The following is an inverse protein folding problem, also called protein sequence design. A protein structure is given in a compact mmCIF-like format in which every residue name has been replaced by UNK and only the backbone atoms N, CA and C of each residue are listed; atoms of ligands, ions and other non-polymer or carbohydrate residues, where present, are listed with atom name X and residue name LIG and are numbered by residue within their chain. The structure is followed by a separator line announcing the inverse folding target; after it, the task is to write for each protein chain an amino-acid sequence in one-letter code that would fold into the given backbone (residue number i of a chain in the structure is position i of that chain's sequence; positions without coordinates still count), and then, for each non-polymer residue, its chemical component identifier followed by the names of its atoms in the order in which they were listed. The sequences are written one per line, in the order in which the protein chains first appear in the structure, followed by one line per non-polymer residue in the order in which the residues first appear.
data_IF_183830844059
#
_entry.id   IF_183830844059
#
_cell.length_a   1.000
_cell.length_b   1.000
_cell.length_c   1.000
_cell.angle_alpha   90.00
_cell.angle_beta   90.00
_cell.angle_gamma   90.00
#
_symmetry.space_group_name_H-M   'P 1'
#
loop_
_entity.id
_entity.type
_entity.pdbx_description
1 polymer ?
#
# COMPACT_ATOMS: atom_id res chain seq x y z
N UNK A 1 35.48 34.57 14.13
CA UNK A 1 36.18 33.34 13.07
C UNK A 1 35.72 33.45 11.72
N UNK A 2 36.53 33.62 10.84
CA UNK A 2 36.42 33.88 9.13
C UNK A 2 35.22 32.91 9.31
N UNK A 3 34.55 33.08 7.94
CA UNK A 3 33.63 31.96 7.25
C UNK A 3 33.97 30.92 6.88
N UNK A 4 33.71 29.98 7.47
CA UNK A 4 33.77 28.28 7.08
C UNK A 4 33.35 28.02 5.76
N UNK A 5 34.24 27.71 4.98
CA UNK A 5 34.18 27.02 3.72
C UNK A 5 32.29 26.34 3.08
N UNK A 6 32.09 25.50 4.13
CA UNK A 6 31.11 24.32 4.02
C UNK A 6 30.42 25.65 4.02
N UNK A 7 29.76 26.48 3.25
CA UNK A 7 28.75 27.54 4.07
C UNK A 7 28.50 28.16 2.73
N UNK A 8 29.54 28.01 1.75
CA UNK A 8 29.66 28.32 0.35
C UNK A 8 29.72 26.61 -0.49
N UNK A 9 28.70 26.04 0.33
CA UNK A 9 29.02 24.55 -0.25
C UNK A 9 30.07 23.63 -0.65
N UNK A 10 31.26 23.97 -0.14
CA UNK A 10 32.71 22.97 0.04
C UNK A 10 32.61 22.71 1.41
N UNK A 11 32.03 21.29 2.25
CA UNK A 11 32.32 20.65 3.72
C UNK A 11 34.04 19.94 2.91
N UNK A 12 34.76 20.43 3.07
CA UNK A 12 36.37 19.86 3.05
C UNK A 12 36.11 18.46 4.04
N UNK A 13 35.92 18.58 5.37
CA UNK A 13 35.50 17.41 6.22
C UNK A 13 34.66 16.62 6.10
N UNK A 14 33.63 16.64 4.86
CA UNK A 14 32.38 15.88 4.92
C UNK A 14 32.29 15.82 3.46
N UNK A 15 33.59 14.93 2.58
CA UNK A 15 33.18 14.72 1.46
C UNK A 15 32.07 14.01 0.86
N UNK A 16 31.92 14.02 -0.70
CA UNK A 16 30.63 13.71 -1.30
C UNK A 16 30.53 12.26 -0.84
N UNK A 17 31.69 11.79 -1.47
CA UNK A 17 31.96 10.31 -1.75
C UNK A 17 31.47 9.29 -0.19
N UNK A 18 31.58 10.35 1.10
CA UNK A 18 31.53 9.70 2.28
C UNK A 18 29.48 10.12 3.05
N UNK A 19 29.99 11.48 2.61
CA UNK A 19 28.81 12.26 3.15
C UNK A 19 27.72 12.61 2.05
N UNK A 20 26.13 12.81 2.54
CA UNK A 20 25.05 13.60 1.79
C UNK A 20 25.30 14.77 2.95
N UNK A 21 25.28 16.27 1.78
CA UNK A 21 25.33 17.11 2.83
C UNK A 21 24.23 18.59 2.21
N UNK A 22 24.29 18.91 3.33
CA UNK A 22 23.05 20.39 2.98
C UNK A 22 23.39 21.56 4.19
N UNK A 23 23.31 22.71 3.29
CA UNK A 23 23.20 23.88 4.27
C UNK A 23 22.02 24.32 4.55
N UNK A 24 21.39 25.09 5.75
CA UNK A 24 20.45 25.62 6.36
C UNK A 24 20.71 26.71 7.03
N UNK A 25 20.04 27.64 6.75
CA UNK A 25 20.15 29.14 7.48
C UNK A 25 18.80 29.68 8.39
N UNK A 26 19.36 30.34 8.86
CA UNK A 26 17.99 30.76 10.01
C UNK A 26 18.51 31.98 11.27
N UNK A 27 17.20 32.42 11.52
CA UNK A 27 17.71 33.37 12.42
C UNK A 27 18.41 33.08 13.88
N UNK A 28 18.30 31.93 14.27
CA UNK A 28 18.25 31.30 15.23
C UNK A 28 18.41 30.11 15.14
N UNK A 29 19.11 28.90 16.01
CA UNK A 29 19.59 27.84 16.27
C UNK A 29 18.78 26.97 15.13
N UNK A 30 17.40 27.03 16.26
CA UNK A 30 16.30 26.27 15.84
C UNK A 30 15.85 26.01 14.29
N UNK A 31 15.72 27.22 14.11
CA UNK A 31 15.08 27.43 12.60
C UNK A 31 16.16 27.05 11.51
N UNK A 32 17.60 27.31 11.35
CA UNK A 32 18.59 27.00 11.17
C UNK A 32 18.74 25.49 10.96
N UNK A 33 18.80 24.55 12.10
CA UNK A 33 18.94 23.25 12.19
C UNK A 33 17.57 22.43 11.15
N UNK A 34 16.12 23.13 11.68
CA UNK A 34 15.45 22.76 10.48
C UNK A 34 16.01 22.72 9.60
N UNK A 35 15.88 24.06 8.67
CA UNK A 35 16.19 24.45 7.40
C UNK A 35 17.45 23.48 6.57
N UNK A 36 18.32 23.27 7.46
CA UNK A 36 19.10 22.18 6.96
C UNK A 36 18.69 20.12 6.89
N UNK A 37 17.87 20.07 7.84
CA UNK A 37 17.68 18.84 7.43
C UNK A 37 16.25 19.28 5.92
N UNK A 38 15.54 20.27 6.38
CA UNK A 38 14.88 20.43 4.94
C UNK A 38 15.49 19.89 3.69
N UNK A 39 16.68 21.30 3.69
CA UNK A 39 17.47 21.06 2.45
C UNK A 39 18.03 19.83 2.27
N UNK A 40 18.72 19.11 3.17
CA UNK A 40 18.84 17.80 2.83
C UNK A 40 17.97 16.78 2.96
N UNK A 41 16.51 17.26 2.76
CA UNK A 41 15.58 15.91 2.14
C UNK A 41 14.79 16.69 0.91
N UNK A 42 15.60 17.83 0.72
CA UNK A 42 15.19 18.11 -0.62
C UNK A 42 16.35 16.95 -2.02
N UNK A 43 17.37 17.40 -1.78
CA UNK A 43 18.46 16.87 -2.18
C UNK A 43 18.47 15.59 -2.17
N UNK A 44 17.80 14.48 -1.38
CA UNK A 44 17.99 13.05 -1.47
C UNK A 44 16.24 12.77 -2.08
N UNK A 45 15.01 13.86 -1.65
CA UNK A 45 14.13 13.61 -2.78
C UNK A 45 13.80 13.73 -3.91
N UNK A 46 14.75 15.06 -4.84
CA UNK A 46 15.11 14.83 -5.92
C UNK A 46 15.91 13.51 -6.79
N UNK A 47 16.94 12.90 -6.16
CA UNK A 47 17.78 11.59 -6.64
C UNK A 47 17.11 10.48 -6.27
N UNK A 48 15.40 10.63 -5.56
CA UNK A 48 14.65 9.76 -5.19
C UNK A 48 13.52 9.49 -6.75
N UNK A 49 13.26 11.04 -6.69
CA UNK A 49 12.56 11.16 -8.26
C UNK A 49 13.46 10.80 -9.07
N UNK A 50 14.50 10.48 -9.29
CA UNK A 50 15.33 10.31 -10.62
C UNK A 50 15.20 8.21 -10.60
N UNK A 51 15.55 7.88 -9.92
CA UNK A 51 15.77 6.58 -9.70
C UNK A 51 14.65 5.96 -9.75
N UNK A 52 13.38 6.29 -8.96
CA UNK A 52 12.16 6.09 -9.24
C UNK A 52 11.27 5.93 -10.34
N UNK A 53 12.11 7.13 -11.35
CA UNK A 53 11.08 6.90 -12.73
C UNK A 53 11.66 5.57 -13.79
N UNK A 54 12.89 5.06 -13.10
CA UNK A 54 13.32 4.20 -14.58
C UNK A 54 12.44 3.06 -13.75
N UNK A 55 12.50 3.40 -12.67
CA UNK A 55 11.78 1.83 -11.81
C UNK A 55 10.32 1.53 -12.50
N UNK A 56 9.43 3.04 -12.19
CA UNK A 56 8.32 2.86 -12.71
C UNK A 56 8.20 2.72 -14.07
N UNK A 57 8.95 2.88 -15.18
CA UNK A 57 9.11 2.31 -16.37
C UNK A 57 9.21 1.04 -16.48
N UNK A 58 10.12 0.42 -15.71
CA UNK A 58 10.00 -1.30 -16.02
C UNK A 58 8.52 -1.86 -14.99
N UNK A 59 8.17 -1.36 -13.87
CA UNK A 59 7.05 -1.86 -13.01
C UNK A 59 5.86 -1.78 -14.08
N UNK A 60 5.39 -0.47 -14.99
CA UNK A 60 4.22 0.02 -15.93
C UNK A 60 4.26 -0.91 -16.90
N UNK A 61 5.24 -1.49 -17.21
CA UNK A 61 5.42 -2.57 -18.40
C UNK A 61 4.74 -3.93 -17.91
N UNK A 62 5.05 -4.51 -16.27
CA UNK A 62 4.59 -5.46 -16.00
C UNK A 62 3.35 -5.36 -15.49
N UNK A 63 3.03 -4.08 -14.96
CA UNK A 63 1.68 -3.86 -14.59
C UNK A 63 0.36 -3.28 -15.77
N UNK A 64 0.74 -3.38 -16.88
CA UNK A 64 0.11 -3.36 -18.00
C UNK A 64 -0.48 -5.05 -18.60
N UNK A 65 0.40 -6.19 -18.18
CA UNK A 65 0.22 -7.15 -17.91
C UNK A 65 -0.94 -7.89 -17.03
N UNK A 66 -1.18 -7.27 -16.22
CA UNK A 66 -1.92 -6.88 -14.61
C UNK A 66 -2.68 -5.88 -13.79
N UNK A 67 -3.85 -5.59 -14.16
CA UNK A 67 -4.70 -4.53 -13.70
C UNK A 67 -4.12 -4.00 -12.05
N UNK A 68 -4.22 -5.12 -11.54
CA UNK A 68 -4.08 -5.36 -9.74
C UNK A 68 -2.87 -4.36 -9.18
N UNK A 69 -1.97 -5.13 -10.41
CA UNK A 69 -0.11 -4.54 -10.68
C UNK A 69 -0.37 -2.69 -10.19
N UNK A 70 -1.25 -2.39 -10.74
CA UNK A 70 -1.26 -0.60 -11.44
C UNK A 70 -1.82 -0.30 -9.49
N UNK A 71 -2.67 -0.83 -8.42
CA UNK A 71 -2.87 -0.56 -7.51
C UNK A 71 -1.98 -0.26 -6.43
N UNK A 72 -0.70 -1.29 -6.78
CA UNK A 72 0.20 -1.33 -5.43
C UNK A 72 1.65 -0.71 -6.58
N UNK A 73 1.92 0.31 -7.81
CA UNK A 73 2.42 1.16 -8.12
C UNK A 73 2.56 2.17 -7.13
N UNK A 74 0.87 2.60 -6.70
CA UNK A 74 0.44 3.83 -5.90
C UNK A 74 1.41 3.63 -4.45
N UNK A 75 1.39 2.39 -4.28
CA UNK A 75 1.79 1.60 -2.52
C UNK A 75 3.64 2.14 -2.77
N UNK A 76 3.96 1.55 -3.76
CA UNK A 76 5.34 1.94 -3.63
C UNK A 76 6.01 3.78 -3.46
N UNK A 77 5.09 4.49 -4.31
CA UNK A 77 5.85 5.71 -3.88
C UNK A 77 4.85 6.38 -2.57
N UNK A 78 4.20 5.81 -2.01
CA UNK A 78 4.03 5.88 -0.64
C UNK A 78 5.01 5.01 0.40
N UNK A 79 5.55 3.68 0.17
CA UNK A 79 6.66 3.42 0.91
C UNK A 79 7.61 4.07 0.80
N UNK A 80 8.06 4.50 -0.53
CA UNK A 80 9.58 5.50 -0.86
C UNK A 80 9.73 6.16 0.29
N UNK A 81 8.02 6.68 0.40
CA UNK A 81 8.73 8.31 0.98
C UNK A 81 8.37 8.04 2.43
N UNK A 82 8.35 6.88 2.99
CA UNK A 82 7.97 6.64 4.72
C UNK A 82 9.21 5.59 4.53
N UNK A 83 10.60 5.45 3.88
CA UNK A 83 11.79 5.26 3.62
C UNK A 83 12.48 5.86 3.60
N UNK A 84 12.44 6.66 2.67
CA UNK A 84 12.89 8.06 2.97
C UNK A 84 12.96 9.09 4.35
N UNK A 85 11.72 9.11 4.69
CA UNK A 85 11.47 9.64 5.61
C UNK A 85 12.52 8.87 6.94
N UNK A 86 12.28 7.77 6.87
CA UNK A 86 13.74 6.88 8.04
C UNK A 86 15.06 7.53 8.11
N UNK A 87 15.34 7.37 6.83
CA UNK A 87 16.96 7.95 6.10
C UNK A 87 17.12 8.84 6.70
N UNK A 88 16.10 10.01 6.50
CA UNK A 88 16.37 11.55 6.89
C UNK A 88 16.38 11.58 8.30
N UNK A 89 15.74 11.20 9.25
CA UNK A 89 15.55 10.66 10.94
C UNK A 89 17.44 10.55 11.34
N UNK A 90 18.24 9.77 10.33
CA UNK A 90 19.46 9.21 10.73
C UNK A 90 20.26 11.34 10.48
N UNK A 91 19.82 11.87 9.84
CA UNK A 91 20.68 13.08 9.64
C UNK A 91 20.88 13.57 10.69
N UNK A 92 22.29 14.29 10.53
CA UNK A 92 22.20 14.96 11.85
C UNK A 92 23.08 16.34 11.48
N UNK A 93 23.42 17.53 12.49
CA UNK A 93 24.05 18.76 12.02
C UNK A 93 24.96 18.85 12.95
N UNK A 94 26.39 18.59 11.76
CA UNK A 94 27.58 18.40 11.83
C UNK A 94 28.09 19.72 12.71
N UNK A 95 28.11 20.74 11.81
CA UNK A 95 28.32 21.98 12.16
C UNK A 95 27.81 23.05 11.69
N UNK A 96 27.70 24.49 13.00
CA UNK A 96 27.24 25.57 12.99
C UNK A 96 27.98 26.72 13.01
N UNK A 97 28.07 27.67 12.39
CA UNK A 97 28.33 28.97 12.14
C UNK A 97 27.70 30.00 12.11
N UNK A 98 27.82 31.27 12.77
CA UNK A 98 26.91 32.32 12.91
C UNK A 98 27.50 33.64 12.61
N UNK A 99 26.69 34.35 11.39
CA UNK A 99 27.30 35.33 10.47
C UNK A 99 27.73 36.30 11.57
N UNK A 100 28.57 37.57 10.88
CA UNK A 100 28.13 38.81 11.38
C UNK A 100 27.20 39.70 11.83
N UNK A 101 26.29 39.20 11.01
CA UNK A 101 24.80 40.08 10.94
C UNK A 101 23.80 38.97 11.94
N UNK A 102 24.45 37.99 12.56
CA UNK A 102 23.84 37.17 13.70
C UNK A 102 22.61 36.09 12.91
N UNK A 103 23.29 35.63 12.00
CA UNK A 103 22.39 34.78 11.24
C UNK A 103 22.79 33.04 11.31
N UNK A 104 22.57 32.39 11.53
CA UNK A 104 22.79 30.87 11.52
C UNK A 104 22.85 30.22 10.52
N UNK A 105 23.75 29.72 10.49
CA UNK A 105 24.44 28.68 9.32
C UNK A 105 24.80 27.37 10.01
N UNK A 106 23.95 26.14 9.42
CA UNK A 106 24.05 24.52 9.87
C UNK A 106 23.79 23.94 9.03
N UNK A 107 25.73 22.51 9.05
CA UNK A 107 25.68 21.75 7.94
C UNK A 107 24.64 20.55 8.61
N UNK A 108 23.85 20.36 8.03
CA UNK A 108 23.21 19.17 7.81
C UNK A 108 24.26 17.97 7.16
N UNK A 109 24.11 16.41 8.00
CA UNK A 109 25.22 15.72 7.10
C UNK A 109 24.42 14.04 7.10
N UNK A 110 24.27 13.35 6.13
CA UNK A 110 23.96 12.04 6.56
C UNK A 110 25.50 11.11 5.97
N UNK A 111 25.76 10.07 7.10
CA UNK A 111 26.67 9.07 6.50
C UNK A 111 26.25 7.98 5.53
N UNK A 112 26.67 8.17 5.08
CA UNK A 112 26.51 7.36 3.17
C UNK A 112 26.73 5.80 3.85
N UNK A 113 27.51 5.45 4.37
CA UNK A 113 28.24 4.20 4.72
C UNK A 113 27.40 3.47 5.81
N UNK A 114 27.41 4.33 6.66
CA UNK A 114 26.53 3.61 8.09
C UNK A 114 25.39 3.54 7.06
N UNK A 115 24.01 4.73 6.75
CA UNK A 115 22.82 4.34 6.03
C UNK A 115 23.08 2.96 5.24
N UNK A 116 23.81 3.44 4.61
CA UNK A 116 24.07 1.76 3.43
C UNK A 116 23.56 0.57 4.43
N UNK A 117 24.84 0.44 5.03
CA UNK A 117 24.84 -0.58 5.79
C UNK A 117 23.54 -0.96 6.84
N UNK A 118 22.94 -0.08 7.31
CA UNK A 118 21.85 -0.26 8.02
C UNK A 118 20.45 -0.42 6.65
N UNK A 119 20.87 0.33 6.05
CA UNK A 119 19.85 -0.34 4.56
C UNK A 119 19.97 -1.79 4.05
N UNK A 120 21.21 -1.69 3.84
CA UNK A 120 21.79 -3.62 3.32
C UNK A 120 21.00 -4.67 4.49
N UNK A 121 21.25 -4.20 5.80
CA UNK A 121 20.84 -5.41 6.70
C UNK A 121 19.58 -5.42 7.13
N UNK A 122 18.73 -4.29 6.70
CA UNK A 122 17.06 -4.24 6.69
C UNK A 122 16.29 -5.11 4.91
N UNK A 123 17.22 -4.29 4.09
CA UNK A 123 16.86 -5.72 2.71
C UNK A 123 17.05 -6.86 2.97
N UNK A 124 18.32 -7.55 3.79
CA UNK A 124 18.25 -9.07 4.00
C UNK A 124 17.52 -9.34 4.94
N UNK A 125 16.82 -8.73 6.01
CA UNK A 125 15.93 -9.08 6.68
C UNK A 125 14.29 -9.38 5.79
N UNK A 126 14.26 -8.47 5.18
CA UNK A 126 13.10 -8.65 4.45
C UNK A 126 13.16 -9.55 3.28
N UNK A 127 14.34 -9.89 2.73
CA UNK A 127 14.69 -11.11 1.61
C UNK A 127 14.67 -12.41 2.37
N UNK A 128 15.10 -12.72 3.76
CA UNK A 128 14.80 -13.61 4.36
C UNK A 128 13.19 -14.15 4.87
N UNK A 129 12.57 -13.13 5.39
CA UNK A 129 11.32 -13.39 5.48
C UNK A 129 10.68 -13.27 4.11
N UNK A 130 10.64 -13.00 2.79
CA UNK A 130 10.33 -13.05 1.70
C UNK A 130 10.23 -14.56 1.20
N UNK A 131 11.44 -15.06 1.50
CA UNK A 131 11.87 -16.54 1.21
C UNK A 131 10.87 -17.53 2.18
N UNK A 132 11.18 -17.55 3.44
CA UNK A 132 10.30 -17.86 3.97
C UNK A 132 8.51 -18.00 3.69
N UNK A 133 8.07 -17.39 3.32
CA UNK A 133 6.66 -16.85 3.05
C UNK A 133 6.36 -17.31 1.50
N UNK A 134 7.64 -17.57 0.80
CA UNK A 134 7.75 -18.22 -0.49
C UNK A 134 7.03 -19.62 -0.38
N UNK A 135 8.10 -20.17 0.89
CA UNK A 135 8.38 -21.90 1.21
C UNK A 135 7.07 -22.02 1.53
N UNK A 136 6.23 -21.24 2.27
CA UNK A 136 5.13 -21.45 2.70
C UNK A 136 3.79 -21.67 1.80
N UNK A 137 3.71 -20.65 0.82
CA UNK A 137 2.92 -20.92 -0.22
C UNK A 137 3.42 -22.02 -1.20
N UNK A 138 4.74 -21.86 -1.53
CA UNK A 138 4.82 -23.73 -2.25
C UNK A 138 4.46 -24.60 -1.45
N UNK A 139 4.32 -24.99 -0.03
CA UNK A 139 4.39 -26.61 0.82
C UNK A 139 2.39 -26.20 1.59
N UNK A 140 1.61 -25.00 0.94
CA UNK A 140 0.33 -24.92 1.55
C UNK A 140 -1.08 -25.79 0.84
N UNK A 141 -1.39 -26.18 1.53
CA UNK A 141 -2.22 -26.93 0.99
C UNK A 141 -3.77 -26.59 0.57
N UNK A 142 -3.82 -25.05 0.38
CA UNK A 142 -5.01 -24.67 0.55
C UNK A 142 -4.94 -23.43 -0.52
N UNK A 143 -5.43 -23.38 -1.40
CA UNK A 143 -5.18 -22.23 -2.57
C UNK A 143 -5.52 -21.20 -1.69
N UNK A 144 -6.30 -20.56 -0.76
CA UNK A 144 -6.47 -19.29 -0.01
C UNK A 144 -5.17 -19.27 0.58
N UNK A 145 -4.25 -20.54 1.71
CA UNK A 145 -3.42 -19.95 2.25
C UNK A 145 -2.21 -20.02 0.97
N UNK A 146 -1.81 -20.72 -0.18
CA UNK A 146 -0.73 -20.38 -1.04
C UNK A 146 -1.35 -18.86 -1.84
N UNK A 147 -2.48 -18.14 -1.81
CA UNK A 147 -2.42 -16.55 -2.08
C UNK A 147 -2.16 -16.16 -0.81
N UNK A 148 -2.75 -16.23 0.26
CA UNK A 148 -2.06 -15.27 1.36
C UNK A 148 -0.58 -14.76 1.63
N UNK A 149 0.24 -16.12 1.34
CA UNK A 149 1.55 -16.22 1.92
C UNK A 149 2.70 -15.79 0.48
N UNK A 150 2.01 -16.10 -0.80
CA UNK A 150 2.43 -14.88 -1.71
C UNK A 150 1.85 -13.98 -1.92
N UNK A 151 0.81 -13.58 -1.75
CA UNK A 151 0.47 -11.85 -1.42
C UNK A 151 1.54 -11.29 -0.14
N UNK A 152 1.99 -11.56 0.85
CA UNK A 152 3.08 -11.12 1.65
C UNK A 152 4.32 -11.40 1.18
N UNK A 153 4.47 -11.79 0.35
CA UNK A 153 5.83 -11.92 -0.38
C UNK A 153 5.73 -10.88 -1.15
N UNK A 154 4.91 -10.59 -2.24
CA UNK A 154 4.96 -9.45 -2.70
C UNK A 154 4.94 -8.05 -2.05
N UNK A 155 4.50 -8.07 -1.37
CA UNK A 155 4.30 -6.37 -0.01
C UNK A 155 6.15 -6.50 0.36
N UNK A 156 6.41 -7.81 1.02
CA UNK A 156 7.90 -7.49 1.54
C UNK A 156 8.99 -7.21 -0.07
N UNK A 157 8.37 -8.00 -1.08
CA UNK A 157 9.46 -7.52 -2.22
C UNK A 157 9.40 -5.91 -2.39
N UNK A 158 7.84 -4.64 -2.17
CA UNK A 158 7.87 -3.87 -2.93
C UNK A 158 8.18 -2.58 -1.54
N UNK A 159 8.71 -3.37 -0.38
CA UNK A 159 9.23 -2.74 0.74
C UNK A 159 10.67 -2.44 0.67
N UNK A 160 11.54 -3.79 0.43
CA UNK A 160 12.78 -4.02 -0.03
C UNK A 160 13.03 -3.26 -1.23
N UNK A 161 12.52 -2.82 -2.26
CA UNK A 161 12.53 -2.03 -3.36
C UNK A 161 12.39 -0.68 -2.79
N UNK A 162 11.59 -0.20 -2.20
CA UNK A 162 11.50 1.14 -2.27
C UNK A 162 12.78 1.16 -1.14
N UNK A 163 13.57 0.74 -0.04
CA UNK A 163 14.97 0.52 1.05
C UNK A 163 15.80 0.38 -0.59
N UNK A 164 15.93 -0.40 -1.48
CA UNK A 164 16.83 -0.63 -2.62
C UNK A 164 16.84 0.80 -3.02
N UNK A 165 15.98 1.74 -3.72
CA UNK A 165 15.67 2.76 -4.23
C UNK A 165 16.74 4.03 -3.33
N UNK A 166 16.19 4.27 -1.61
CA UNK A 166 16.93 4.99 -0.93
C UNK A 166 18.68 4.18 -0.82
N UNK A 167 18.75 2.86 -1.16
CA UNK A 167 20.02 2.48 -0.95
C UNK A 167 20.94 2.86 -2.14
N UNK A 168 20.30 3.12 -3.21
CA UNK A 168 21.33 3.86 -4.71
C UNK A 168 21.80 4.84 -4.56
N UNK A 169 20.77 6.20 -3.61
CA UNK A 169 21.21 7.13 -3.50
C UNK A 169 22.27 7.13 -2.26
N UNK A 170 22.15 6.68 -0.83
CA UNK A 170 23.54 6.84 -0.26
C UNK A 170 24.63 5.72 -0.58
N UNK A 171 24.37 4.93 -1.43
CA UNK A 171 25.86 4.07 -1.90
C UNK A 171 26.37 5.27 -2.54
N UNK A 172 27.76 4.95 -2.50
CA UNK A 172 29.15 6.12 -3.45
C UNK A 172 28.70 5.91 -4.94
N UNK A 173 28.27 4.79 -5.33
CA UNK A 173 28.81 4.15 -6.42
C UNK A 173 27.73 4.12 -7.08
N UNK A 174 26.42 4.68 -6.93
CA UNK A 174 24.70 4.11 -6.66
C UNK A 174 24.46 2.60 -7.03
N UNK A 175 25.28 2.26 -6.18
CA UNK A 175 24.50 0.41 -6.31
C UNK A 175 23.55 0.17 -5.32
N UNK A 176 22.54 -0.63 -5.69
CA UNK A 176 21.74 -1.32 -4.65
C UNK A 176 22.06 -3.08 -5.26
N UNK A 177 21.32 -3.47 -3.89
CA UNK A 177 21.09 -4.79 -4.19
C UNK A 177 20.24 -5.54 -4.45
N UNK A 178 20.82 -6.97 -5.63
CA UNK A 178 19.70 -7.35 -6.53
C UNK A 178 18.97 -8.19 -5.93
N UNK A 179 17.54 -8.09 -6.20
CA UNK A 179 16.78 -9.03 -5.47
C UNK A 179 16.89 -10.34 -5.87
N UNK A 180 16.86 -11.31 -4.74
CA UNK A 180 16.66 -12.41 -4.80
C UNK A 180 16.06 -13.33 -5.57
N UNK A 181 14.78 -12.76 -5.61
CA UNK A 181 13.42 -13.47 -6.87
C UNK A 181 13.39 -12.41 -7.85
N UNK A 182 12.99 -12.87 -9.32
CA UNK A 182 12.41 -12.37 -10.15
C UNK A 182 11.09 -11.56 -10.13
N UNK A 183 10.74 -10.14 -9.62
CA UNK A 183 9.27 -9.89 -9.90
C UNK A 183 8.23 -10.65 -10.59
N UNK A 184 8.57 -10.88 -11.60
CA UNK A 184 7.63 -11.54 -12.83
C UNK A 184 7.05 -13.32 -12.22
N UNK A 185 8.03 -13.73 -11.59
CA UNK A 185 8.09 -15.10 -10.97
C UNK A 185 7.05 -15.36 -10.07
N UNK A 186 6.97 -14.09 -8.99
CA UNK A 186 6.41 -13.94 -8.17
C UNK A 186 4.72 -13.21 -8.37
N UNK A 187 4.66 -12.47 -9.51
CA UNK A 187 3.66 -12.02 -9.99
C UNK A 187 2.89 -13.57 -10.41
N UNK A 188 3.19 -14.01 -11.08
CA UNK A 188 2.90 -15.31 -11.99
C UNK A 188 2.36 -16.55 -10.91
N UNK A 189 2.85 -16.55 -9.81
CA UNK A 189 2.61 -17.39 -8.30
C UNK A 189 1.62 -16.43 -7.76
N UNK A 190 1.24 -15.63 -7.39
CA UNK A 190 0.56 -14.83 -7.05
C UNK A 190 -1.27 -15.04 -7.78
N UNK A 191 -0.83 -14.67 -9.25
CA UNK A 191 -1.77 -14.70 -9.92
C UNK A 191 -2.34 -15.84 -10.16
N UNK A 192 -1.71 -17.01 -10.23
CA UNK A 192 -1.86 -18.67 -10.23
C UNK A 192 -2.70 -18.94 -8.77
N UNK A 193 -2.40 -18.63 -7.79
CA UNK A 193 -2.65 -18.84 -6.46
C UNK A 193 -4.32 -17.93 -6.25
N UNK A 194 -4.18 -16.74 -7.03
CA UNK A 194 -5.68 -16.00 -6.71
C UNK A 194 -6.42 -16.78 -7.52
N UNK A 195 -6.22 -16.73 -9.23
CA UNK A 195 -7.31 -17.61 -9.82
C UNK A 195 -8.06 -19.08 -9.46
N UNK A 196 -6.78 -19.37 -8.18
CA UNK A 196 -8.19 -20.82 -8.02
C UNK A 196 -8.53 -20.57 -6.69
N UNK A 197 -8.98 -19.57 -6.09
CA UNK A 197 -10.01 -19.32 -5.18
C UNK A 197 -11.01 -19.28 -5.49
N UNK A 198 -11.83 -20.11 -4.91
CA UNK A 198 -13.35 -20.30 -5.02
C UNK A 198 -14.24 -19.25 -4.03
N UNK A 199 -14.98 -18.79 -4.19
CA UNK A 199 -15.42 -18.23 -3.62
C UNK A 199 -16.92 -17.90 -3.14
N UNK A 200 -17.79 -18.80 -2.30
CA UNK A 200 -18.98 -19.22 -1.99
C UNK A 200 -20.12 -17.48 -1.61
N UNK A 201 -21.13 -17.43 -2.26
CA UNK A 201 -22.14 -16.08 -1.80
C UNK A 201 -23.31 -16.47 -0.98
N UNK A 202 -23.69 -16.46 0.23
CA UNK A 202 -24.89 -16.93 0.37
C UNK A 202 -25.46 -15.43 1.61
N UNK A 203 -26.50 -14.44 0.78
CA UNK A 203 -27.32 -13.72 1.63
C UNK A 203 -28.83 -14.19 1.71
N UNK A 204 -29.33 -13.62 2.67
CA UNK A 204 -30.54 -14.04 3.26
C UNK A 204 -31.01 -12.66 3.52
N UNK A 205 -32.75 -12.32 3.57
CA UNK A 205 -33.35 -11.57 3.55
C UNK A 205 -34.30 -11.10 2.78
N UNK A 206 -35.49 -10.19 2.57
CA UNK A 206 -36.45 -9.78 1.86
C UNK A 206 -35.22 -9.38 0.68
N UNK A 207 -35.58 -9.88 -0.70
CA UNK A 207 -34.70 -8.99 -2.07
C UNK A 207 -32.93 -9.40 -1.99
N UNK A 208 -32.87 -10.75 -1.16
CA UNK A 208 -31.16 -10.92 -1.11
C UNK A 208 -30.67 -11.36 -2.32
N UNK A 209 -31.77 -12.29 -3.37
CA UNK A 209 -31.51 -12.87 -4.62
C UNK A 209 -30.84 -11.64 -5.68
N UNK A 210 -31.87 -10.40 -5.46
CA UNK A 210 -31.20 -9.31 -6.60
C UNK A 210 -29.71 -8.87 -5.87
N UNK A 211 -29.44 -8.82 -4.86
CA UNK A 211 -27.99 -8.55 -4.69
C UNK A 211 -27.46 -8.98 -4.51
N UNK A 212 -27.17 -10.61 -4.41
CA UNK A 212 -27.11 -11.60 -4.72
C UNK A 212 -26.02 -12.38 -5.92
N UNK A 213 -26.97 -11.91 -6.99
CA UNK A 213 -26.62 -11.91 -8.73
C UNK A 213 -25.75 -10.47 -9.05
N UNK A 214 -26.39 -8.93 -7.94
CA UNK A 214 -25.44 -8.36 -8.43
C UNK A 214 -23.54 -8.14 -8.04
N UNK A 215 -23.60 -8.89 -6.43
CA UNK A 215 -22.57 -8.95 -6.44
C UNK A 215 -21.44 -9.78 -6.70
N UNK A 216 -22.03 -11.00 -7.38
CA UNK A 216 -21.75 -12.30 -7.88
C UNK A 216 -21.36 -11.95 -9.24
N UNK A 217 -21.94 -11.05 -10.41
CA UNK A 217 -21.76 -10.21 -11.23
C UNK A 217 -20.27 -9.99 -11.20
N UNK A 218 -20.36 -8.81 -9.94
CA UNK A 218 -19.31 -7.35 -9.84
C UNK A 218 -18.02 -8.37 -9.54
N UNK A 219 -17.76 -9.40 -8.35
CA UNK A 219 -16.99 -10.49 -8.54
C UNK A 219 -16.60 -10.92 -9.10
N UNK A 220 -17.49 -11.87 -10.08
CA UNK A 220 -17.08 -12.29 -11.71
C UNK A 220 -16.15 -11.85 -12.50
N UNK A 221 -16.83 -10.37 -12.92
CA UNK A 221 -16.19 -9.05 -13.86
C UNK A 221 -14.66 -8.84 -12.93
N UNK A 222 -14.47 -8.79 -12.17
CA UNK A 222 -12.94 -8.79 -11.78
C UNK A 222 -12.38 -9.87 -11.33
N UNK A 223 -12.43 -11.44 -11.68
CA UNK A 223 -12.01 -12.41 -12.04
C UNK A 223 -11.52 -13.28 -10.85
N UNK A 224 -13.16 -13.21 -10.18
CA UNK A 224 -13.30 -13.89 -8.79
C UNK A 224 -14.19 -15.06 -9.37
N UNK A 225 -13.36 -16.32 -8.86
CA UNK A 225 -14.60 -17.25 -9.29
C UNK A 225 -16.19 -17.51 -8.32
N UNK A 226 -17.15 -16.98 -8.37
CA UNK A 226 -18.45 -16.82 -7.72
C UNK A 226 -19.19 -19.01 -7.89
N UNK A 227 -19.26 -19.23 -6.98
CA UNK A 227 -20.16 -20.54 -7.24
C UNK A 227 -21.23 -20.95 -6.18
N UNK A 228 -22.15 -20.87 -6.94
CA UNK A 228 -23.53 -21.56 -5.93
C UNK A 228 -23.46 -22.35 -4.99
N UNK A 229 -23.66 -22.27 -3.51
CA UNK A 229 -23.75 -23.06 -2.89
C UNK A 229 -22.67 -22.91 -2.10
N UNK A 230 -22.61 -24.03 -0.62
CA UNK A 230 -21.78 -23.48 0.44
C UNK A 230 -20.51 -25.10 0.04
N UNK A 231 -20.96 -25.64 -0.97
CA UNK A 231 -19.69 -26.89 -1.14
C UNK A 231 -18.68 -26.45 -2.08
N UNK A 232 -17.29 -27.20 -1.58
CA UNK A 232 -16.31 -26.57 -2.40
C UNK A 232 -16.18 -25.56 -2.84
N UNK A 233 -15.84 -24.74 -2.23
CA UNK A 233 -15.52 -22.95 -1.51
C UNK A 233 -14.39 -22.74 -0.84
N UNK A 234 -13.42 -21.52 -1.10
CA UNK A 234 -12.14 -21.47 -0.02
C UNK A 234 -12.56 -20.52 0.74
N UNK A 235 -13.61 -19.57 0.02
CA UNK A 235 -14.03 -18.41 0.58
C UNK A 235 -15.52 -18.49 1.04
N UNK A 236 -16.14 -18.43 2.09
CA UNK A 236 -17.47 -17.86 1.95
C UNK A 236 -18.00 -16.51 2.64
N UNK A 237 -18.84 -16.12 1.89
CA UNK A 237 -19.28 -14.38 1.92
C UNK A 237 -20.92 -14.53 2.46
N UNK A 238 -20.84 -14.81 3.98
CA UNK A 238 -22.58 -14.72 4.30
C UNK A 238 -23.06 -13.16 4.37
N UNK A 239 -24.11 -13.10 4.21
CA UNK A 239 -24.78 -12.01 4.61
C UNK A 239 -26.51 -11.67 4.92
N UNK A 240 -26.66 -10.63 5.26
CA UNK A 240 -28.23 -9.96 5.38
C UNK A 240 -28.44 -9.17 5.02
N UNK A 241 -29.44 -9.15 3.92
CA UNK A 241 -30.14 -7.58 3.64
C UNK A 241 -31.34 -6.91 4.87
N UNK A 242 -31.54 -6.22 5.24
CA UNK A 242 -32.52 -5.54 5.50
C UNK A 242 -32.92 -4.22 4.68
N UNK A 243 -34.26 -3.98 5.13
CA UNK A 243 -34.41 -3.05 4.99
C UNK A 243 -36.15 -2.23 5.13
N UNK A 244 -36.11 -1.03 6.09
CA UNK A 244 -36.65 -0.65 6.60
C UNK A 244 -37.67 1.22 5.52
N UNK A 245 -38.84 1.38 6.28
CA UNK A 245 -39.40 3.31 5.45
C UNK A 245 -38.20 3.95 6.97
N UNK A 246 -37.93 5.19 5.74
CA UNK A 246 -37.13 5.72 6.74
C UNK A 246 -37.92 7.71 6.53
N UNK A 247 -39.12 7.07 6.42
CA UNK A 247 -40.12 8.46 6.16
C UNK A 247 -40.35 8.86 5.06
N UNK A 248 -41.01 9.77 5.00
CA UNK A 248 -41.43 10.33 3.33
C UNK A 248 -40.59 11.56 3.51
N UNK A 249 -40.64 12.45 2.04
CA UNK A 249 -40.00 13.54 1.77
C UNK A 249 -40.32 13.84 0.45
N UNK A 250 -41.00 15.23 -0.09
CA UNK A 250 -41.44 15.41 -0.67
C UNK A 250 -42.60 14.81 -1.63
N UNK A 251 -43.63 13.67 -1.11
CA UNK A 251 -44.33 12.94 -1.55
C UNK A 251 -43.09 11.83 -2.61
N UNK A 252 -42.06 11.11 -1.73
CA UNK A 252 -40.91 10.11 -2.49
C UNK A 252 -41.14 9.50 -0.85
N UNK A 253 -41.10 8.10 -0.74
CA UNK A 253 -41.28 7.39 0.04
C UNK A 253 -40.17 6.94 0.66
N UNK A 254 -39.34 7.18 1.78
CA UNK A 254 -37.69 6.52 1.80
C UNK A 254 -37.79 5.67 2.54
N UNK A 255 -36.80 4.73 1.47
CA UNK A 255 -36.23 3.56 2.56
C UNK A 255 -35.00 3.23 2.79
N UNK A 256 -34.46 3.38 4.00
CA UNK A 256 -33.20 2.91 4.53
C UNK A 256 -32.83 1.42 3.51
N UNK A 257 -32.09 0.70 3.19
CA UNK A 257 -31.66 -0.87 2.91
C UNK A 257 -29.90 -0.80 3.50
N UNK A 258 -29.74 -2.10 4.34
CA UNK A 258 -28.49 -2.05 5.57
C UNK A 258 -27.94 -3.61 4.61
N UNK A 259 -26.79 -4.02 4.26
CA UNK A 259 -26.48 -5.17 4.44
C UNK A 259 -25.48 -5.57 4.96
N UNK A 260 -25.04 -6.43 6.04
CA UNK A 260 -24.09 -6.73 7.03
C UNK A 260 -23.30 -7.93 6.29
N UNK A 261 -22.26 -8.07 6.25
CA UNK A 261 -21.52 -9.05 4.94
C UNK A 261 -20.72 -9.75 6.08
N UNK A 262 -20.21 -11.05 6.48
CA UNK A 262 -19.12 -11.64 6.92
C UNK A 262 -18.23 -12.33 6.08
N UNK A 263 -17.10 -12.42 5.48
CA UNK A 263 -15.97 -13.28 5.05
C UNK A 263 -15.37 -14.17 6.02
N UNK A 264 -15.72 -15.61 5.53
CA UNK A 264 -15.26 -16.44 6.54
C UNK A 264 -14.07 -17.79 5.53
N UNK A 265 -12.96 -18.12 5.85
CA UNK A 265 -12.04 -19.03 5.52
C UNK A 265 -12.82 -20.48 5.72
N UNK A 266 -12.81 -21.08 4.88
CA UNK A 266 -13.91 -22.44 5.34
C UNK A 266 -13.23 -23.38 5.59
N UNK A 267 -11.89 -23.61 5.63
CA UNK A 267 -11.25 -24.56 5.96
C UNK A 267 -11.22 -24.40 7.53
N UNK A 268 -10.52 -23.47 8.01
CA UNK A 268 -10.34 -22.99 9.88
C UNK A 268 -11.29 -22.63 10.43
N UNK A 269 -12.82 -22.23 9.53
CA UNK A 269 -13.79 -21.55 9.84
C UNK A 269 -13.42 -19.64 10.61
N UNK A 270 -11.96 -19.14 10.35
CA UNK A 270 -12.31 -17.81 10.53
C UNK A 270 -12.39 -16.91 9.70
N UNK A 271 -12.54 -15.85 10.79
CA UNK A 271 -13.60 -14.03 9.89
C UNK A 271 -12.27 -13.67 9.53
N UNK A 272 -12.47 -13.64 8.22
CA UNK A 272 -11.72 -12.81 6.83
C UNK A 272 -11.58 -11.40 7.37
N UNK A 273 -12.94 -11.14 7.10
CA UNK A 273 -13.75 -9.47 7.67
C UNK A 273 -15.01 -9.64 7.59
N UNK A 274 -15.76 -8.49 8.40
CA UNK A 274 -16.75 -8.00 8.44
C UNK A 274 -17.06 -6.87 8.08
N UNK A 275 -18.08 -6.29 7.40
CA UNK A 275 -18.64 -5.07 7.30
C UNK A 275 -20.28 -4.60 6.88
N UNK A 276 -20.37 -3.84 6.96
CA UNK A 276 -21.77 -2.78 7.13
C UNK A 276 -21.76 -1.71 5.82
N UNK A 277 -22.67 -1.72 4.75
CA UNK A 277 -22.85 -0.80 4.00
C UNK A 277 -24.47 -0.40 4.10
N UNK A 278 -24.94 0.90 3.98
CA UNK A 278 -26.44 1.08 3.92
C UNK A 278 -26.27 2.16 2.69
N UNK A 279 -27.59 2.13 2.27
CA UNK A 279 -27.83 3.61 0.90
C UNK A 279 -29.45 3.52 1.19
N UNK A 280 -29.65 4.81 1.39
CA UNK A 280 -31.11 5.36 1.56
C UNK A 280 -31.30 6.01 -0.17
N UNK A 281 -32.80 5.61 -0.41
CA UNK A 281 -33.28 5.94 -1.93
C UNK A 281 -34.75 6.11 -0.95
N UNK A 282 -35.17 7.15 -2.19
CA UNK A 282 -36.67 7.03 -2.42
C UNK A 282 -37.68 7.57 -3.67
N UNK A 283 -38.94 6.63 -3.44
CA UNK A 283 -39.59 6.87 -4.76
C UNK A 283 -40.98 7.38 -4.40
N UNK A 284 -42.03 7.60 -5.35
CA UNK A 284 -43.36 7.66 -4.55
C UNK A 284 -44.30 6.64 -4.11
N UNK A 285 -43.86 5.39 -4.86
CA UNK A 285 -44.22 4.09 -4.40
C UNK A 285 -43.03 3.15 -3.29
N UNK A 286 -43.68 2.68 -2.61
CA UNK A 286 -43.11 2.25 -1.47
C UNK A 286 -41.70 1.07 -2.24
N UNK A 287 -42.55 -0.05 -3.52
CA UNK A 287 -42.14 -0.91 -4.10
C UNK A 287 -41.00 -0.62 -4.76
N UNK A 288 -41.59 0.56 -5.85
CA UNK A 288 -40.10 0.87 -6.19
C UNK A 288 -38.83 1.81 -5.90
N UNK A 289 -39.13 2.12 -4.23
CA UNK A 289 -38.01 3.15 -3.05
C UNK A 289 -37.28 1.48 -2.89
N UNK A 290 -38.06 0.52 -2.56
CA UNK A 290 -37.25 -0.84 -2.04
C UNK A 290 -36.61 -1.30 -3.36
N UNK A 291 -36.64 -1.33 -4.33
CA UNK A 291 -36.11 -2.08 -5.58
C UNK A 291 -34.96 -0.60 -5.54
N UNK A 292 -34.90 0.41 -5.97
CA UNK A 292 -33.86 1.31 -5.71
C UNK A 292 -32.97 1.90 -4.85
N UNK A 293 -33.53 1.38 -3.58
CA UNK A 293 -32.33 1.32 -2.88
C UNK A 293 -31.60 0.21 -2.55
N UNK A 294 -32.14 -0.96 -2.75
CA UNK A 294 -31.47 -2.71 -3.19
C UNK A 294 -30.66 -1.96 -4.21
N UNK A 295 -30.84 -1.92 -5.33
CA UNK A 295 -30.18 -2.04 -6.40
C UNK A 295 -29.01 -0.70 -6.25
N UNK A 296 -29.00 0.51 -5.54
CA UNK A 296 -27.96 1.47 -5.41
C UNK A 296 -27.46 0.96 -3.87
N UNK A 297 -27.46 0.21 -3.32
CA UNK A 297 -26.74 -0.16 -2.09
C UNK A 297 -25.74 -1.51 -2.46
N UNK A 298 -26.21 -2.18 -3.57
CA UNK A 298 -25.58 -3.40 -4.08
C UNK A 298 -24.10 -2.85 -5.59
N UNK A 299 -24.69 -1.49 -5.97
CA UNK A 299 -23.35 -0.90 -6.11
C UNK A 299 -22.43 0.01 -5.61
N UNK A 300 -22.87 0.02 -4.18
CA UNK A 300 -22.01 0.33 -3.26
C UNK A 300 -21.29 -0.22 -2.42
N UNK A 301 -21.99 -1.41 -2.49
CA UNK A 301 -21.33 -2.75 -1.54
C UNK A 301 -21.04 -3.27 -2.22
N UNK A 302 -20.78 -3.79 -3.28
CA UNK A 302 -19.94 -4.86 -3.77
C UNK A 302 -18.86 -4.04 -4.73
N UNK A 303 -18.33 -3.00 -4.63
CA UNK A 303 -16.63 -2.24 -4.72
C UNK A 303 -16.05 -2.74 -3.51
N UNK A 304 -16.73 -2.53 -2.52
CA UNK A 304 -16.26 -2.24 -0.92
C UNK A 304 -16.11 -3.66 -0.77
N UNK A 305 -17.07 -4.40 -1.08
CA UNK A 305 -16.29 -6.07 -0.89
C UNK A 305 -15.08 -6.53 -1.60
N UNK A 306 -15.41 -6.50 -2.93
CA UNK A 306 -13.75 -7.06 -3.89
C UNK A 306 -12.65 -6.59 -2.76
N UNK A 307 -12.80 -5.32 -2.00
CA UNK A 307 -12.02 -3.88 -1.79
C UNK A 307 -11.41 -5.10 -0.11
N UNK A 308 -12.24 -5.31 0.35
CA UNK A 308 -12.60 -6.08 2.02
C UNK A 308 -11.93 -7.75 1.62
N UNK A 309 -12.42 -8.08 0.43
CA UNK A 309 -11.66 -9.62 -0.42
C UNK A 309 -10.43 -9.68 0.13
N UNK A 310 -10.08 -8.73 -0.58
CA UNK A 310 -8.72 -8.11 -1.13
C UNK A 310 -7.33 -7.78 -0.10
N UNK A 311 -8.21 -7.28 0.83
CA UNK A 311 -7.48 -6.63 2.17
C UNK A 311 -7.15 -8.25 3.01
N UNK A 312 -8.74 -8.89 3.32
CA UNK A 312 -8.49 -9.78 3.97
C UNK A 312 -7.86 -11.24 4.10
N UNK A 313 -7.49 -11.38 2.79
CA UNK A 313 -6.44 -12.11 1.93
C UNK A 313 -5.29 -11.97 2.05
N UNK A 314 -4.88 -10.24 2.36
CA UNK A 314 -3.57 -10.35 2.79
C UNK A 314 -3.07 -10.22 3.81
N UNK A 315 -3.82 -10.34 5.01
CA UNK A 315 -3.83 -10.48 6.19
C UNK A 315 -3.76 -11.79 6.55
#
# INVERSE_FOLDING_TARGET
QGKPAWVDGQPRRYPDMSYLTAVGRGPARGPCESDARGALAKVFNSRVSQVSRDWQGHFSRVAEAAPMVRVEAMSISQLTRVSTDKVLKGSRVAQRWVDPQGNHHCLGVIDREQTARRLMEEIARLDQEMQIQLRQGDGAATPTAKFMAYARAMELMQERQALNVDLRIVHPEGKGTPPPHRWAALVAKFKTSRAKIKVGLLLKGKKADTIQTCMAEELTSRGIEVLEGTSDVDVMIHGRLKYQKAGNIRGSVMVLAEINLRLTDVENGRTLAAFNETHKAGRPELRRSVQLAVNKLCKKAAPSLVQKIRAALKR
#
